data_IF_040125117263
#
_entry.id   IF_040125117263
#
_cell.length_a   1.000
_cell.length_b   1.000
_cell.length_c   1.000
_cell.angle_alpha   90.00
_cell.angle_beta   90.00
_cell.angle_gamma   90.00
#
_symmetry.space_group_name_H-M   'P 1'
#
loop_
_entity.id
_entity.type
_entity.pdbx_description
1 polymer ?
#
# COMPACT_ATOMS: atom_id res chain seq x y z
N UNK A 1 -0.57 -13.69 -2.27
CA UNK A 1 -0.12 -14.29 -1.34
C UNK A 1 -1.12 -14.73 -0.04
N UNK A 2 -0.95 -15.83 0.51
CA UNK A 2 -2.10 -15.82 1.54
C UNK A 2 -1.79 -15.01 2.85
N UNK A 3 -2.36 -14.99 3.69
CA UNK A 3 -2.57 -14.19 4.96
C UNK A 3 -1.11 -14.55 6.15
N UNK A 4 -1.46 -16.05 6.10
CA UNK A 4 0.12 -16.72 7.03
C UNK A 4 1.68 -16.30 6.22
N UNK A 5 1.50 -16.13 5.07
CA UNK A 5 2.85 -15.99 4.33
C UNK A 5 3.02 -14.61 4.29
N UNK A 6 1.99 -13.19 4.35
CA UNK A 6 2.29 -11.86 4.25
C UNK A 6 2.49 -12.02 5.78
N UNK A 7 2.12 -12.69 6.97
CA UNK A 7 2.16 -12.10 8.05
C UNK A 7 3.86 -12.60 8.29
N UNK A 8 3.97 -13.79 7.73
CA UNK A 8 5.64 -14.46 7.91
C UNK A 8 6.41 -13.32 7.07
N UNK A 9 6.48 -13.24 5.92
CA UNK A 9 7.11 -11.65 5.10
C UNK A 9 7.10 -10.43 6.01
N UNK A 10 6.02 -10.20 6.59
CA UNK A 10 6.13 -8.53 7.74
C UNK A 10 7.23 -8.76 8.91
N UNK A 11 7.05 -10.30 9.48
CA UNK A 11 7.82 -10.67 10.45
C UNK A 11 9.54 -10.23 10.17
N UNK A 12 9.74 -10.47 8.99
CA UNK A 12 10.68 -11.02 8.64
C UNK A 12 11.46 -9.54 8.24
N UNK A 13 10.88 -8.21 7.97
CA UNK A 13 11.26 -6.92 7.21
C UNK A 13 11.25 -6.10 8.81
N UNK A 14 10.17 -6.83 9.84
CA UNK A 14 10.76 -5.96 10.88
C UNK A 14 12.19 -6.55 11.42
N UNK A 15 12.30 -7.92 11.37
CA UNK A 15 13.65 -8.27 12.42
C UNK A 15 14.67 -7.76 11.21
N UNK A 16 14.52 -7.74 9.58
CA UNK A 16 15.37 -6.79 8.95
C UNK A 16 15.83 -5.24 8.70
N UNK A 17 15.17 -4.78 10.10
CA UNK A 17 15.30 -3.50 10.71
C UNK A 17 14.58 -2.55 9.38
N UNK A 18 13.87 -3.01 8.82
CA UNK A 18 12.61 -2.04 8.53
C UNK A 18 12.17 -0.56 8.89
N UNK A 19 11.72 -0.41 9.69
CA UNK A 19 12.28 0.40 10.89
C UNK A 19 13.65 1.69 10.11
N UNK A 20 14.32 1.09 10.01
CA UNK A 20 15.47 1.74 10.06
C UNK A 20 15.73 2.24 8.34
N UNK A 21 15.26 1.88 7.60
CA UNK A 21 15.17 1.98 6.31
C UNK A 21 14.36 3.32 5.86
N UNK A 22 13.12 3.07 6.31
CA UNK A 22 11.81 3.41 6.55
C UNK A 22 11.17 2.87 5.47
N UNK A 23 10.08 3.60 5.29
CA UNK A 23 8.62 3.77 4.77
C UNK A 23 8.77 3.43 3.17
N UNK A 24 9.29 4.38 2.53
CA UNK A 24 9.57 4.36 1.44
C UNK A 24 10.40 3.25 0.69
N UNK A 25 11.79 2.89 1.43
CA UNK A 25 12.57 1.99 0.66
C UNK A 25 11.91 0.35 1.12
N UNK A 26 10.70 0.30 1.94
CA UNK A 26 10.19 -1.03 2.02
C UNK A 26 9.05 -1.40 1.10
N UNK A 27 8.47 0.02 0.61
CA UNK A 27 7.14 -0.24 -0.39
C UNK A 27 8.01 -0.35 -1.43
N UNK A 28 9.11 0.00 -2.33
CA UNK A 28 9.75 -0.25 -3.25
C UNK A 28 10.14 -2.04 -3.33
N UNK A 29 10.76 -2.35 -2.06
CA UNK A 29 11.08 -3.75 -2.09
C UNK A 29 9.68 -4.72 -2.46
N UNK A 30 8.74 -4.14 -1.63
CA UNK A 30 7.70 -4.82 -1.42
C UNK A 30 7.36 -5.07 -3.05
N UNK A 31 7.40 -3.70 -4.19
CA UNK A 31 7.26 -3.64 -5.08
C UNK A 31 7.89 -4.10 -6.07
N UNK A 32 9.01 -4.23 -6.44
CA UNK A 32 9.90 -5.57 -6.86
C UNK A 32 9.56 -6.92 -6.43
N UNK A 33 9.53 -7.30 -5.25
CA UNK A 33 8.61 -8.53 -4.89
C UNK A 33 7.81 -9.06 -5.61
N UNK A 34 7.39 -8.42 -6.85
CA UNK A 34 5.82 -8.42 -7.03
C UNK A 34 4.66 -8.11 -6.15
N UNK A 35 4.75 -7.79 -4.86
CA UNK A 35 3.75 -7.80 -3.88
C UNK A 35 2.50 -6.45 -5.36
N UNK A 36 1.29 -7.25 -4.99
CA UNK A 36 -0.01 -6.45 -5.39
C UNK A 36 0.08 -4.77 -4.32
N UNK A 37 -0.67 -4.24 -4.62
CA UNK A 37 -1.03 -2.79 -3.91
C UNK A 37 -1.64 -3.20 -2.50
N UNK A 38 -2.76 -3.93 -2.70
CA UNK A 38 -3.67 -4.62 -1.31
C UNK A 38 -2.23 -5.18 -0.25
N UNK A 39 -1.47 -6.06 -0.82
CA UNK A 39 -0.30 -7.12 -0.18
C UNK A 39 0.17 -5.78 0.49
N UNK A 40 0.64 -4.48 -0.12
CA UNK A 40 1.61 -3.65 0.45
C UNK A 40 1.09 -2.77 1.47
N UNK A 41 -0.48 -2.48 1.08
CA UNK A 41 -0.54 -1.65 2.09
C UNK A 41 -1.08 -2.80 3.35
N UNK A 42 -1.10 -3.84 3.51
CA UNK A 42 -1.35 -4.88 4.95
C UNK A 42 0.08 -4.88 5.41
N UNK A 43 1.02 -5.26 4.53
CA UNK A 43 2.39 -5.10 4.89
C UNK A 43 2.77 -4.00 5.71
N UNK A 44 2.72 -2.77 5.19
CA UNK A 44 3.25 -1.35 5.23
C UNK A 44 2.42 -1.01 7.15
N UNK A 45 0.96 -1.36 6.78
CA UNK A 45 0.19 -1.47 8.57
C UNK A 45 0.69 -1.90 9.27
N UNK A 46 1.20 -3.18 9.16
CA UNK A 46 2.08 -4.28 9.64
C UNK A 46 3.51 -3.56 10.42
N UNK A 47 4.22 -3.11 9.73
CA UNK A 47 5.53 -3.09 9.70
C UNK A 47 5.99 -1.98 10.78
N UNK A 48 5.40 -0.82 10.63
CA UNK A 48 5.35 0.84 10.45
C UNK A 48 3.75 0.66 11.86
N UNK A 49 3.21 -0.20 12.18
CA UNK A 49 2.16 -0.18 13.13
C UNK A 49 0.79 0.82 12.88
N UNK A 50 1.14 1.23 11.32
CA UNK A 50 0.55 2.32 10.70
C UNK A 50 -1.47 1.89 10.85
N UNK A 51 -2.14 2.80 11.11
CA UNK A 51 -3.48 2.85 10.52
C UNK A 51 -3.69 2.43 9.21
N UNK A 52 -4.74 1.93 8.56
CA UNK A 52 -4.84 1.51 7.08
C UNK A 52 -4.84 2.63 6.33
N UNK A 53 -5.62 3.76 6.57
CA UNK A 53 -5.64 4.98 6.03
C UNK A 53 -3.64 5.47 5.78
N UNK A 54 -3.67 5.54 6.98
CA UNK A 54 -1.59 6.04 7.10
C UNK A 54 -1.31 5.33 6.25
N UNK A 55 -1.01 4.19 6.32
CA UNK A 55 -0.47 2.80 5.35
C UNK A 55 -1.02 3.08 3.43
N UNK A 56 -2.32 3.66 3.37
CA UNK A 56 -2.60 4.03 2.33
C UNK A 56 -1.79 5.06 1.52
N UNK A 57 -1.99 6.34 2.86
CA UNK A 57 -1.20 7.43 2.12
C UNK A 57 -0.49 7.15 1.72
N UNK A 58 0.70 6.46 2.75
CA UNK A 58 2.59 6.19 2.30
C UNK A 58 2.53 5.46 1.10
N UNK A 59 1.75 4.59 1.08
CA UNK A 59 1.53 3.49 -0.52
C UNK A 59 1.55 4.29 -1.81
N UNK A 60 0.04 5.31 -1.94
CA UNK A 60 -0.23 5.61 -2.99
C UNK A 60 0.49 7.11 -3.35
N UNK A 61 1.14 7.79 -1.86
CA UNK A 61 2.12 8.71 -2.36
C UNK A 61 3.28 8.77 -2.83
N UNK A 62 3.79 7.32 -2.40
CA UNK A 62 4.81 6.83 -3.47
C UNK A 62 5.45 6.68 -4.85
N UNK A 63 6.53 7.06 -5.26
CA UNK A 63 6.95 7.00 -6.88
C UNK A 63 6.36 6.05 -7.43
N UNK A 64 6.55 5.08 -6.28
CA UNK A 64 6.38 3.62 -6.86
C UNK A 64 5.19 2.87 -7.10
N UNK A 65 4.13 3.95 -6.93
CA UNK A 65 2.32 3.60 -7.33
C UNK A 65 1.68 4.89 -7.78
N UNK A 66 2.68 5.72 -7.83
CA UNK A 66 2.02 6.87 -8.99
C UNK A 66 0.50 6.65 -9.42
N UNK A 67 1.20 5.83 -10.96
CA UNK A 67 0.41 5.92 -12.39
C UNK A 67 -0.87 4.81 -11.55
N UNK A 68 -0.83 3.65 -10.60
CA UNK A 68 -1.87 3.35 -10.52
C UNK A 68 -2.68 4.13 -9.37
N UNK A 69 -2.47 5.23 -8.55
CA UNK A 69 -3.32 5.94 -7.84
C UNK A 69 -3.97 6.70 -8.73
N UNK A 70 -3.39 7.65 -10.08
CA UNK A 70 -3.86 8.53 -10.65
C UNK A 70 -4.86 8.01 -11.24
N UNK A 71 -5.29 6.49 -11.54
CA UNK A 71 -5.94 5.68 -12.25
C UNK A 71 -6.82 5.17 -11.41
N UNK A 72 -6.56 5.35 -9.93
CA UNK A 72 -7.86 5.06 -9.06
C UNK A 72 -8.10 6.38 -8.40
N UNK A 73 -7.87 7.31 -8.39
CA UNK A 73 -8.17 8.61 -8.49
C UNK A 73 -9.35 9.02 -9.28
N UNK A 74 -9.15 8.71 -11.19
CA UNK A 74 -10.18 9.18 -11.87
C UNK A 74 -11.14 7.79 -11.73
N UNK A 75 -11.10 7.11 -11.44
CA UNK A 75 -12.44 5.63 -11.32
C UNK A 75 -13.07 6.75 -10.37
N UNK A 76 -12.42 6.85 -9.19
CA UNK A 76 -13.32 7.32 -7.70
C UNK A 76 -14.26 9.45 -8.42
N UNK A 77 -13.61 9.58 -8.41
CA UNK A 77 -14.40 10.75 -8.80
C UNK A 77 -15.61 10.62 -10.48
N UNK A 78 -15.16 9.43 -11.23
CA UNK A 78 -16.26 9.01 -12.21
C UNK A 78 -17.40 7.97 -11.69
N UNK A 79 -17.00 7.50 -10.15
CA UNK A 79 -18.50 6.96 -9.44
C UNK A 79 -19.06 7.90 -9.12
N UNK A 80 -18.37 9.11 -8.28
CA UNK A 80 -19.25 10.17 -7.48
C UNK A 80 -20.07 11.11 -8.52
N UNK A 81 -19.52 11.26 -9.62
CA UNK A 81 -20.32 11.85 -10.74
C UNK A 81 -21.20 11.28 -11.03
N UNK A 82 -21.57 9.89 -11.10
CA UNK A 82 -22.21 8.83 -11.78
C UNK A 82 -23.50 8.44 -10.15
N UNK A 83 -23.11 8.47 -9.46
CA UNK A 83 -24.14 9.07 -8.17
C UNK A 83 -24.95 10.18 -8.33
N UNK A 84 -24.16 11.16 -8.35
CA UNK A 84 -24.75 12.27 -8.03
C UNK A 84 -25.62 12.68 -9.03
N UNK A 85 -25.41 12.23 -10.51
CA UNK A 85 -26.38 12.30 -11.82
C UNK A 85 -27.61 11.55 -11.80
N UNK A 86 -27.88 10.40 -10.82
CA UNK A 86 -28.82 9.31 -10.66
C UNK A 86 -29.92 10.24 -9.09
N UNK A 87 -29.46 10.83 -8.65
CA UNK A 87 -30.08 11.69 -6.96
C UNK A 87 -30.54 12.77 -7.85
#
# INVERSE_FOLDING_TARGET
>A
MDRDELDLLSAQLVEGGAEERGVADVIATLKESGCSIVESLYMISKVFSLSLADAKAAVMTGPSWSKESEDHEEFHEKLIEGFEREG
#
